data_IF_859644632957
#
_entry.id   IF_859644632957
#
_cell.length_a   1.000
_cell.length_b   1.000
_cell.length_c   1.000
_cell.angle_alpha   90.00
_cell.angle_beta   90.00
_cell.angle_gamma   90.00
#
_symmetry.space_group_name_H-M   'P 1'
#
loop_
_entity.id
_entity.type
_entity.pdbx_description
1 polymer ?
#
# COMPACT_ATOMS: atom_id res chain seq x y z
N UNK A 1 5.27 5.19 -13.35
CA UNK A 1 4.39 4.03 -11.94
C UNK A 1 4.89 2.64 -12.93
N UNK A 2 5.31 1.39 -12.40
CA UNK A 2 5.64 0.29 -12.59
C UNK A 2 4.10 -0.22 -12.90
N UNK A 3 4.36 -1.33 -13.80
CA UNK A 3 2.59 -1.80 -14.06
C UNK A 3 3.26 -3.32 -13.43
N UNK A 4 2.58 -4.27 -12.52
CA UNK A 4 2.26 -5.48 -12.81
C UNK A 4 1.27 -6.14 -13.34
N UNK A 5 1.18 -7.38 -13.86
CA UNK A 5 0.45 -8.44 -14.33
C UNK A 5 -0.42 -9.05 -12.37
N UNK A 6 -1.83 -9.65 -13.18
CA UNK A 6 -2.61 -9.78 -12.14
C UNK A 6 -1.68 -10.82 -10.91
N UNK A 7 -0.90 -12.17 -12.03
CA UNK A 7 -0.40 -13.36 -11.59
C UNK A 7 0.67 -12.81 -10.74
N UNK A 8 1.98 -11.61 -10.91
CA UNK A 8 3.07 -11.10 -10.35
C UNK A 8 2.30 -10.57 -8.80
N UNK A 9 0.88 -9.86 -8.96
CA UNK A 9 0.70 -9.63 -7.74
C UNK A 9 0.11 -10.41 -6.35
N UNK A 10 -0.54 -11.69 -7.45
CA UNK A 10 -0.87 -12.99 -6.63
C UNK A 10 0.84 -13.75 -5.99
N UNK A 11 1.67 -13.57 -6.36
CA UNK A 11 2.89 -14.17 -6.63
C UNK A 11 3.28 -13.04 -5.34
N UNK A 12 3.65 -11.94 -5.46
CA UNK A 12 3.92 -10.68 -4.70
C UNK A 12 3.26 -10.50 -3.10
N UNK A 13 1.88 -10.88 -3.38
CA UNK A 13 1.18 -11.12 -2.10
C UNK A 13 0.87 -12.52 -1.50
N UNK A 14 1.34 -13.27 -1.81
CA UNK A 14 2.05 -14.47 -1.26
C UNK A 14 3.22 -14.77 -0.63
N UNK A 15 4.34 -13.86 -1.09
CA UNK A 15 5.32 -13.65 -0.38
C UNK A 15 5.52 -13.71 1.09
N UNK A 16 6.30 -14.44 1.95
CA UNK A 16 6.42 -14.78 3.23
C UNK A 16 6.74 -12.86 3.58
N UNK A 17 5.81 -12.58 4.70
CA UNK A 17 5.57 -11.59 5.14
C UNK A 17 6.53 -10.77 5.61
N UNK A 18 7.86 -11.82 6.04
CA UNK A 18 9.17 -10.95 6.91
C UNK A 18 10.45 -10.60 5.57
N UNK A 19 9.76 -10.91 4.46
CA UNK A 19 9.97 -10.54 3.26
C UNK A 19 9.54 -9.25 2.96
N UNK A 20 10.23 -7.89 3.28
CA UNK A 20 9.43 -6.56 2.65
C UNK A 20 10.29 -6.00 1.14
N UNK A 21 10.78 -6.27 0.42
CA UNK A 21 11.41 -5.43 -0.77
C UNK A 21 12.17 -6.41 -1.65
N UNK A 22 11.65 -6.22 -2.95
CA UNK A 22 12.15 -7.09 -3.96
C UNK A 22 12.82 -6.17 -5.15
N UNK A 23 14.22 -6.80 -5.47
CA UNK A 23 15.01 -6.41 -6.58
C UNK A 23 15.77 -6.91 -7.18
N UNK A 24 15.94 -6.19 -8.51
CA UNK A 24 17.29 -7.01 -9.48
C UNK A 24 18.40 -6.78 -9.81
N UNK A 25 19.11 -7.74 -9.80
CA UNK A 25 20.64 -7.43 -9.55
C UNK A 25 20.95 -7.43 -11.26
N UNK A 26 22.12 -6.85 -11.63
CA UNK A 26 22.62 -6.71 -13.16
C UNK A 26 22.86 -7.97 -13.96
N UNK A 27 22.56 -9.05 -13.19
CA UNK A 27 22.64 -10.69 -14.21
C UNK A 27 21.14 -10.60 -14.48
N UNK A 28 20.64 -9.86 -13.98
CA UNK A 28 18.83 -10.84 -14.39
C UNK A 28 18.25 -11.15 -13.20
N UNK A 29 19.28 -11.71 -12.17
CA UNK A 29 17.81 -12.29 -11.35
C UNK A 29 17.81 -11.48 -10.07
N UNK A 30 16.58 -11.96 -9.72
CA UNK A 30 15.65 -11.00 -8.47
C UNK A 30 15.91 -11.75 -7.13
N UNK A 31 15.53 -11.10 -6.18
CA UNK A 31 15.59 -11.28 -4.80
C UNK A 31 14.97 -10.22 -3.90
N UNK A 32 14.34 -11.26 -2.69
CA UNK A 32 13.33 -11.06 -2.05
C UNK A 32 14.17 -10.43 -0.58
N UNK A 33 14.26 -9.55 -0.09
CA UNK A 33 14.81 -8.34 1.23
C UNK A 33 14.25 -8.56 2.44
N UNK A 34 14.75 -8.62 3.59
CA UNK A 34 13.98 -8.51 4.50
C UNK A 34 13.91 -7.00 5.11
N UNK A 35 15.21 -6.39 5.07
CA UNK A 35 15.81 -4.91 5.21
C UNK A 35 15.70 -4.35 3.62
N UNK A 36 15.70 -3.07 3.76
CA UNK A 36 15.41 -2.18 2.73
C UNK A 36 17.09 -2.82 2.41
N UNK A 37 17.56 -3.17 1.21
CA UNK A 37 19.07 -3.42 0.53
C UNK A 37 19.51 -2.28 -0.19
N UNK A 38 20.62 -1.84 -0.03
CA UNK A 38 21.74 -1.01 -0.86
C UNK A 38 22.27 -1.58 -1.60
N UNK A 39 22.27 -0.25 -2.96
CA UNK A 39 22.62 -0.90 -4.24
C UNK A 39 23.50 -0.85 -4.01
N UNK A 40 25.17 -2.00 -4.74
CA UNK A 40 26.46 -1.75 -5.08
C UNK A 40 26.41 -2.13 -6.46
N UNK A 41 27.70 -2.14 -6.60
CA UNK A 41 28.35 -2.24 -8.38
C UNK A 41 27.46 -3.26 -9.20
N UNK A 42 26.69 -4.47 -8.45
CA UNK A 42 26.18 -5.68 -9.29
C UNK A 42 25.18 -6.13 -8.28
N UNK A 43 24.95 -5.49 -8.07
CA UNK A 43 23.99 -6.40 -6.42
C UNK A 43 23.23 -5.61 -5.93
N UNK A 44 22.13 -6.00 -4.83
CA UNK A 44 21.65 -5.14 -3.99
C UNK A 44 21.87 -6.03 -2.91
N UNK A 45 22.40 -5.23 -1.71
CA UNK A 45 22.85 -5.99 -0.24
C UNK A 45 21.84 -5.40 1.01
N UNK A 46 21.81 -6.53 1.26
CA UNK A 46 21.14 -5.87 2.86
C UNK A 46 22.84 -5.82 4.01
N UNK A 47 22.78 -5.15 4.96
CA UNK A 47 23.68 -5.00 5.77
C UNK A 47 23.88 -6.58 6.60
N UNK A 48 22.92 -7.08 7.05
CA UNK A 48 22.96 -8.12 7.88
C UNK A 48 22.52 -9.27 7.35
N UNK A 49 22.29 -9.60 6.32
CA UNK A 49 22.15 -10.31 5.61
C UNK A 49 20.71 -11.10 6.06
N UNK A 50 19.93 -11.11 4.99
CA UNK A 50 19.09 -12.40 4.61
C UNK A 50 17.95 -12.07 3.52
N UNK A 51 18.59 -12.01 2.28
CA UNK A 51 17.88 -12.12 1.02
C UNK A 51 17.96 -13.22 0.46
N UNK A 52 16.53 -13.37 0.23
CA UNK A 52 16.32 -14.56 -0.49
C UNK A 52 16.16 -14.58 -1.91
N UNK A 53 16.84 -15.92 -2.68
CA UNK A 53 17.05 -16.20 -4.04
C UNK A 53 15.31 -16.17 -4.42
N UNK A 54 15.10 -15.47 -5.43
CA UNK A 54 13.65 -15.83 -6.03
C UNK A 54 13.81 -16.21 -7.55
N UNK A 55 14.40 -16.82 -7.80
CA UNK A 55 15.28 -16.99 -9.17
C UNK A 55 13.73 -17.81 -10.26
N UNK A 56 13.29 -18.89 -9.34
CA UNK A 56 12.05 -19.63 -10.21
C UNK A 56 11.14 -18.71 -11.43
N UNK A 57 11.02 -17.07 -10.90
CA UNK A 57 10.31 -16.04 -11.12
C UNK A 57 11.10 -14.76 -11.84
N UNK A 58 12.48 -15.35 -12.00
CA UNK A 58 13.45 -14.37 -13.01
C UNK A 58 12.75 -13.66 -14.46
N UNK A 59 11.73 -14.57 -14.82
CA UNK A 59 10.95 -14.06 -16.35
C UNK A 59 9.90 -13.49 -16.28
N UNK A 60 9.66 -13.34 -14.57
CA UNK A 60 8.81 -12.44 -14.49
C UNK A 60 8.93 -11.05 -13.38
N UNK A 61 8.10 -9.95 -13.16
CA UNK A 61 8.65 -8.84 -12.77
C UNK A 61 9.61 -8.06 -13.28
N UNK A 62 9.47 -7.58 -14.33
CA UNK A 62 10.18 -7.41 -15.87
C UNK A 62 10.24 -5.74 -15.51
N UNK A 63 8.91 -5.01 -14.98
CA UNK A 63 9.09 -3.48 -14.69
C UNK A 63 10.08 -3.43 -13.35
N UNK A 64 10.84 -4.04 -12.45
CA UNK A 64 11.85 -3.96 -11.65
C UNK A 64 13.21 -4.69 -11.87
N UNK A 65 13.70 -3.27 -12.24
CA UNK A 65 14.75 -3.18 -13.27
C UNK A 65 16.19 -3.03 -12.37
N UNK A 66 17.89 -3.32 -12.96
CA UNK A 66 18.60 -3.23 -12.06
C UNK A 66 18.90 -1.56 -12.26
N UNK A 67 18.44 -0.82 -13.69
CA UNK A 67 18.99 0.13 -13.25
C UNK A 67 18.08 1.25 -12.52
N UNK A 68 16.90 0.87 -11.65
CA UNK A 68 16.11 1.54 -10.64
C UNK A 68 16.98 1.76 -9.35
N UNK A 69 16.74 2.91 -9.18
CA UNK A 69 17.30 3.95 -8.02
C UNK A 69 16.83 3.03 -6.91
N UNK A 70 16.14 2.55 -6.76
CA UNK A 70 15.42 2.01 -5.04
C UNK A 70 14.68 0.61 -5.29
N UNK A 71 15.25 0.23 -4.70
CA UNK A 71 14.33 -1.07 -4.45
C UNK A 71 13.02 -0.91 -4.77
N UNK A 72 12.36 -2.20 -4.97
CA UNK A 72 10.75 -2.11 -5.01
C UNK A 72 10.19 -2.92 -3.49
N UNK A 73 8.85 -2.21 -3.08
CA UNK A 73 8.65 -2.69 -1.88
C UNK A 73 7.58 -3.63 -2.22
N UNK A 74 7.56 -5.08 -1.82
CA UNK A 74 6.70 -5.81 -2.49
C UNK A 74 4.97 -5.40 -1.87
N UNK A 75 4.70 -4.85 -1.06
CA UNK A 75 3.21 -4.46 -0.74
C UNK A 75 2.94 -3.55 -1.92
N UNK A 76 3.68 -2.49 -2.26
CA UNK A 76 3.10 -1.47 -3.77
C UNK A 76 3.04 -2.24 -4.91
N UNK A 77 3.30 -3.65 -5.33
CA UNK A 77 3.05 -4.20 -5.95
C UNK A 77 1.71 -5.11 -6.13
N UNK A 78 1.32 -5.43 -5.14
CA UNK A 78 -0.33 -6.05 -5.06
C UNK A 78 -0.83 -4.92 -4.40
N UNK A 79 -0.76 -3.93 -4.13
CA UNK A 79 -1.87 -2.77 -3.69
C UNK A 79 -2.57 -3.40 -2.33
N UNK A 80 -1.99 -4.11 -1.16
CA UNK A 80 -3.36 -4.74 -0.38
C UNK A 80 -4.61 -4.00 -0.65
N UNK A 81 -5.72 -4.75 -0.71
CA UNK A 81 -7.03 -4.17 -0.21
C UNK A 81 -7.25 -3.25 0.65
N UNK A 82 -7.05 -2.54 1.28
CA UNK A 82 -6.77 -1.45 2.94
C UNK A 82 -8.59 -1.84 3.41
N UNK A 83 -9.03 -1.22 2.37
CA UNK A 83 -10.60 -1.32 2.66
C UNK A 83 -11.62 -2.47 2.39
N UNK A 84 -12.05 -2.98 2.76
CA UNK A 84 -13.02 -3.92 2.53
C UNK A 84 -13.99 -3.25 1.52
N UNK A 85 -14.79 -4.04 0.87
CA UNK A 85 -16.01 -3.89 -0.11
C UNK A 85 -16.66 -2.94 0.09
N UNK A 86 -17.83 -3.25 1.09
CA UNK A 86 -18.46 -2.35 1.59
C UNK A 86 -17.86 -0.59 2.06
N UNK A 87 -16.84 -1.45 2.91
CA UNK A 87 -15.91 0.14 3.37
C UNK A 87 -15.71 1.13 2.34
N UNK A 88 -15.31 0.39 1.18
CA UNK A 88 -15.24 1.17 -0.39
C UNK A 88 -15.76 1.66 -0.84
N UNK A 89 -17.03 1.19 -0.70
CA UNK A 89 -18.06 1.57 -1.52
C UNK A 89 -18.83 2.44 -1.34
N UNK A 90 -18.74 2.70 0.42
CA UNK A 90 -19.00 3.36 1.29
C UNK A 90 -18.31 5.18 1.17
N UNK A 91 -17.04 4.87 0.88
CA UNK A 91 -16.18 5.99 1.47
C UNK A 91 -16.49 7.02 -0.27
N UNK A 92 -16.49 5.14 -1.40
CA UNK A 92 -16.35 5.89 -2.73
C UNK A 92 -17.63 6.69 -3.08
N UNK A 93 -18.81 6.55 -2.10
CA UNK A 93 -20.24 7.19 -2.59
C UNK A 93 -20.43 8.71 -1.95
N UNK A 94 -19.33 8.17 -1.02
CA UNK A 94 -19.57 10.28 -0.19
C UNK A 94 -18.11 10.78 -1.00
N UNK A 95 -17.40 10.41 -1.36
CA UNK A 95 -16.20 11.40 -1.52
C UNK A 95 -16.00 11.92 -3.18
N UNK A 96 -17.48 11.04 -4.22
CA UNK A 96 -17.84 11.40 -5.51
C UNK A 96 -17.90 12.31 -5.52
N UNK A 97 -18.60 13.52 -4.71
CA UNK A 97 -18.77 14.82 -5.32
C UNK A 97 -17.78 15.85 -4.97
N UNK A 98 -16.50 15.32 -4.13
CA UNK A 98 -15.47 16.42 -3.63
C UNK A 98 -14.17 15.81 -4.06
N UNK A 99 -14.08 14.31 -5.08
CA UNK A 99 -13.14 13.44 -5.74
C UNK A 99 -11.72 14.19 -6.05
N UNK A 100 -11.70 15.32 -6.20
CA UNK A 100 -10.79 16.40 -6.96
C UNK A 100 -9.92 16.77 -5.56
N UNK A 101 -10.55 17.31 -5.22
CA UNK A 101 -9.96 18.07 -3.64
C UNK A 101 -9.97 17.13 -2.25
N UNK A 102 -10.18 15.52 -2.41
CA UNK A 102 -9.86 15.00 -1.42
C UNK A 102 -8.45 15.28 -0.76
N UNK A 103 -7.78 15.19 0.11
CA UNK A 103 -6.36 14.63 0.41
C UNK A 103 -5.79 13.54 1.06
N UNK A 104 -5.54 13.82 2.30
CA UNK A 104 -5.13 12.44 2.59
C UNK A 104 -6.34 11.99 3.73
N UNK A 105 -6.53 10.89 3.88
CA UNK A 105 -7.40 10.01 4.50
C UNK A 105 -6.87 9.46 6.17
N UNK A 106 -6.91 9.67 7.03
CA UNK A 106 -6.70 9.41 8.23
C UNK A 106 -7.39 8.73 9.20
N UNK A 107 -7.01 6.91 9.59
CA UNK A 107 -7.86 6.68 10.88
C UNK A 107 -7.20 7.34 12.13
N UNK A 108 -8.09 8.33 13.30
CA UNK A 108 -7.73 7.99 14.19
C UNK A 108 -8.60 7.07 15.75
N UNK A 109 -8.28 7.43 16.70
CA UNK A 109 -8.67 6.32 17.62
C UNK A 109 -9.17 7.46 18.83
N UNK A 110 -10.19 7.60 19.21
CA UNK A 110 -10.87 8.28 20.27
C UNK A 110 -10.36 7.48 21.34
N UNK A 111 -9.51 7.52 22.83
CA UNK A 111 -9.62 7.47 23.97
C UNK A 111 -9.94 7.75 24.88
N UNK A 112 -11.73 7.47 24.89
CA UNK A 112 -12.42 8.06 26.38
C UNK A 112 -11.87 7.24 27.12
N UNK A 113 -12.39 7.45 28.46
CA UNK A 113 -12.13 6.87 29.55
C UNK A 113 -13.13 5.55 29.65
N UNK A 114 -14.06 5.31 28.85
CA UNK A 114 -14.81 4.22 28.58
C UNK A 114 -13.90 3.14 28.33
N UNK A 115 -14.25 1.82 28.65
CA UNK A 115 -13.99 0.24 28.37
C UNK A 115 -13.47 0.17 26.81
N UNK A 116 -14.88 0.70 25.48
CA UNK A 116 -14.65 0.41 24.43
C UNK A 116 -13.80 1.82 23.83
N UNK A 117 -12.55 1.66 23.14
CA UNK A 117 -11.90 2.85 22.32
C UNK A 117 -12.43 2.96 21.04
N UNK A 118 -12.73 4.14 20.27
CA UNK A 118 -13.55 4.40 19.26
C UNK A 118 -12.59 4.53 18.30
N UNK A 119 -12.94 4.24 16.45
CA UNK A 119 -12.04 4.29 15.83
C UNK A 119 -12.69 5.42 14.66
N UNK A 120 -12.59 5.96 14.08
CA UNK A 120 -13.10 7.10 12.90
C UNK A 120 -12.07 7.59 11.97
N UNK A 121 -12.63 7.71 10.70
CA UNK A 121 -11.91 8.50 9.82
C UNK A 121 -11.99 10.31 9.99
N UNK A 122 -10.53 10.90 9.51
CA UNK A 122 -10.81 12.45 9.48
C UNK A 122 -10.22 12.40 8.31
N UNK A 123 -10.78 13.29 6.91
CA UNK A 123 -10.15 13.66 5.61
C UNK A 123 -10.32 15.24 5.10
N UNK A 124 -9.09 15.51 5.08
CA UNK A 124 -8.91 17.00 4.46
C UNK A 124 -9.60 16.87 3.32
N UNK A 125 -10.45 17.47 2.38
CA UNK A 125 -11.56 17.98 1.46
C UNK A 125 -11.29 19.88 1.55
N UNK A 126 -10.21 20.11 0.07
CA UNK A 126 -10.29 21.44 -0.03
C UNK A 126 -9.75 22.60 0.80
N UNK A 127 -10.31 23.33 1.71
CA UNK A 127 -9.65 24.34 2.93
C UNK A 127 -10.09 23.68 3.99
N UNK A 128 -11.33 22.28 4.28
CA UNK A 128 -11.26 22.07 5.65
C UNK A 128 -11.59 20.57 5.96
N UNK A 129 -11.85 20.23 6.88
CA UNK A 129 -11.67 18.71 7.24
C UNK A 129 -13.03 18.42 7.59
N UNK A 130 -13.27 16.79 7.13
CA UNK A 130 -14.61 16.28 7.33
C UNK A 130 -14.10 14.74 8.63
N UNK A 131 -14.85 14.84 9.92
CA UNK A 131 -14.66 13.49 10.90
C UNK A 131 -15.75 12.92 10.52
N UNK A 132 -15.76 11.40 10.15
CA UNK A 132 -16.18 10.44 10.23
C UNK A 132 -17.31 10.22 10.93
N UNK A 133 -18.08 9.31 11.30
CA UNK A 133 -18.92 8.38 11.65
C UNK A 133 -17.83 7.73 12.71
N UNK A 134 -17.82 7.62 14.06
CA UNK A 134 -16.67 6.52 14.98
C UNK A 134 -17.41 5.35 15.30
N UNK A 135 -16.69 4.67 14.90
CA UNK A 135 -17.24 2.88 15.25
C UNK A 135 -16.50 2.07 16.45
N UNK A 136 -16.70 1.31 16.88
CA UNK A 136 -16.04 0.18 17.94
C UNK A 136 -14.35 -0.30 17.33
N UNK A 137 -13.02 0.08 18.35
CA UNK A 137 -12.11 -0.75 17.59
C UNK A 137 -12.42 -1.50 16.68
N UNK A 138 -11.86 -1.82 15.34
CA UNK A 138 -11.73 -2.95 14.97
C UNK A 138 -12.74 -3.27 14.24
N UNK A 139 -14.07 -2.99 13.99
CA UNK A 139 -15.43 -2.92 13.39
C UNK A 139 -15.50 -2.09 11.95
N UNK A 140 -14.38 -1.13 11.41
CA UNK A 140 -14.70 -0.29 9.87
C UNK A 140 -13.17 -0.17 10.15
N UNK A 141 -12.63 0.16 8.70
CA UNK A 141 -11.36 0.17 8.63
C UNK A 141 -10.39 -0.56 8.76
N UNK A 142 -10.65 -1.74 9.26
CA UNK A 142 -10.03 -2.77 10.31
C UNK A 142 -8.30 -2.96 9.56
N UNK A 143 -8.01 -2.57 7.72
CA UNK A 143 -6.99 -2.92 6.89
C UNK A 143 -6.19 -1.66 7.47
N UNK A 144 -6.88 -0.53 7.90
CA UNK A 144 -6.00 0.89 7.94
C UNK A 144 -5.13 1.05 9.12
N UNK A 145 -3.68 1.54 8.86
CA UNK A 145 -2.98 1.65 10.35
C UNK A 145 -3.63 2.44 10.95
N UNK A 146 -3.50 3.39 12.42
CA UNK A 146 -3.21 4.46 12.88
C UNK A 146 -3.13 5.66 12.55
N UNK A 147 -2.90 6.94 12.24
CA UNK A 147 -2.88 7.92 12.52
C UNK A 147 -1.79 8.16 11.23
N UNK A 148 -1.54 6.40 10.27
CA UNK A 148 -1.08 7.19 8.59
C UNK A 148 -1.85 7.87 7.78
N UNK A 149 -1.50 8.54 6.95
CA UNK A 149 -2.09 9.00 5.78
C UNK A 149 -2.20 8.44 4.85
N UNK A 150 -3.19 8.05 3.92
CA UNK A 150 -3.42 7.40 3.07
C UNK A 150 -4.05 8.10 1.73
N UNK A 151 -3.48 7.88 0.46
CA UNK A 151 -4.29 8.40 -0.48
C UNK A 151 -5.27 7.72 -0.86
N UNK A 152 -6.55 7.94 -1.66
CA UNK A 152 -7.37 7.33 -2.63
C UNK A 152 -6.96 6.28 -3.04
N UNK A 153 -5.79 5.95 -3.99
CA UNK A 153 -4.98 5.29 -4.88
C UNK A 153 -4.92 4.10 -4.03
N UNK A 154 -4.02 4.60 -2.56
CA UNK A 154 -3.72 3.50 -1.69
C UNK A 154 -4.68 2.84 -1.11
N UNK A 155 -5.79 3.51 -1.09
CA UNK A 155 -7.16 2.92 -0.32
C UNK A 155 -8.02 2.32 -1.45
N UNK A 156 -7.69 1.86 -2.24
CA UNK A 156 -8.30 0.92 -3.87
C UNK A 156 -9.26 2.24 -4.26
N UNK A 157 -9.73 3.29 -3.88
CA UNK A 157 -10.53 4.21 -4.77
C UNK A 157 -10.60 5.03 -5.63
N UNK A 158 -11.10 5.07 -6.74
CA UNK A 158 -10.61 5.51 -8.09
C UNK A 158 -11.54 6.45 -8.60
N UNK A 159 -12.04 7.42 -9.11
CA UNK A 159 -12.75 8.13 -10.08
C UNK A 159 -12.51 8.02 -11.15
N UNK A 160 -12.86 7.27 -12.50
CA UNK A 160 -13.21 8.05 -13.85
C UNK A 160 -13.95 9.21 -13.86
N UNK A 161 -13.41 9.88 -15.23
CA UNK A 161 -14.70 10.75 -15.51
C UNK A 161 -15.53 10.42 -16.47
N UNK A 162 -16.55 10.39 -15.80
CA UNK A 162 -17.22 9.70 -16.67
C UNK A 162 -17.88 11.26 -17.91
N UNK A 163 -17.23 10.59 -19.15
CA UNK A 163 -17.35 11.69 -20.45
C UNK A 163 -18.34 12.55 -20.78
N UNK A 164 -18.67 13.45 -20.21
CA UNK A 164 -19.33 14.52 -20.26
C UNK A 164 -19.90 15.24 -21.82
#
# INVERSE_FOLDING_TARGET
>A
MKKFTEDEKVIAKNIDKKYKWISRNSYGNIYVHKEKPIKQDTCWNEAFSRSGEFFVFNHMFKSIKWEDKEPTLIKDIYNPQILDDVEREYLKSFLKPFHEKVGDVVKHRDISEDIYSKEYLYIAIGDGDFTFPSFDSGKMYAGMELDKEYTLDELGITYTEDNK
#
